data_IF_128781780049
#
_entry.id   IF_128781780049
#
_cell.length_a   1.000
_cell.length_b   1.000
_cell.length_c   1.000
_cell.angle_alpha   90.00
_cell.angle_beta   90.00
_cell.angle_gamma   90.00
#
_symmetry.space_group_name_H-M   'P 1'
#
loop_
_entity.id
_entity.type
_entity.pdbx_description
1 polymer ?
#
# COMPACT_ATOMS: atom_id res chain seq x y z
N UNK A 1 53.57 27.20 1.60
CA UNK A 1 51.69 27.13 1.30
C UNK A 1 51.25 25.97 2.26
N UNK A 2 50.58 26.25 3.50
CA UNK A 2 49.63 24.73 3.05
C UNK A 2 48.40 24.49 2.65
N UNK A 3 48.28 23.39 2.37
CA UNK A 3 46.97 22.83 1.62
C UNK A 3 46.04 22.42 2.70
N UNK A 4 44.95 23.06 1.92
CA UNK A 4 43.84 22.50 3.22
C UNK A 4 43.33 21.54 3.10
N UNK A 5 43.40 20.45 3.99
CA UNK A 5 42.88 19.34 4.84
C UNK A 5 41.29 19.61 4.65
N UNK A 6 40.58 19.66 3.65
CA UNK A 6 38.87 20.53 3.90
C UNK A 6 38.19 19.78 3.09
N UNK A 7 38.52 18.40 2.74
CA UNK A 7 37.28 18.02 1.73
C UNK A 7 36.85 16.55 2.59
N UNK A 8 37.25 15.86 3.36
CA UNK A 8 36.63 14.86 4.38
C UNK A 8 35.70 14.75 5.21
N UNK A 9 35.68 15.89 5.47
CA UNK A 9 34.50 15.61 6.99
C UNK A 9 32.84 16.37 6.63
N UNK A 10 32.61 16.79 4.87
CA UNK A 10 31.50 16.90 4.25
C UNK A 10 30.97 15.66 3.73
N UNK A 11 31.73 14.95 3.76
CA UNK A 11 30.32 13.53 3.14
C UNK A 11 30.26 12.52 3.73
N UNK A 12 29.77 13.25 5.50
CA UNK A 12 29.45 12.45 6.58
C UNK A 12 27.54 13.04 6.75
N UNK A 13 27.67 13.57 6.28
CA UNK A 13 26.08 14.26 6.64
C UNK A 13 25.18 14.36 5.33
N UNK A 14 24.66 12.72 5.26
CA UNK A 14 23.82 12.62 3.05
C UNK A 14 22.71 12.24 3.60
N UNK A 15 22.77 10.75 4.62
CA UNK A 15 21.68 10.04 4.42
C UNK A 15 20.68 10.16 6.07
N UNK A 16 20.07 11.41 5.67
CA UNK A 16 18.49 11.80 6.12
C UNK A 16 17.97 10.36 5.34
N UNK A 17 17.35 9.17 5.95
CA UNK A 17 16.76 8.22 5.73
C UNK A 17 15.29 8.88 6.77
N UNK A 18 15.00 9.86 5.80
CA UNK A 18 13.27 10.28 5.71
C UNK A 18 12.83 9.20 5.73
N UNK A 19 12.68 8.52 6.72
CA UNK A 19 11.14 7.65 7.02
C UNK A 19 10.43 8.68 7.75
N UNK A 20 9.62 8.83 6.47
CA UNK A 20 8.13 9.24 6.63
C UNK A 20 7.47 8.51 7.40
N UNK A 21 8.12 8.38 8.80
CA UNK A 21 7.69 7.66 9.96
C UNK A 21 5.71 8.12 9.96
N UNK A 22 5.07 7.05 9.58
CA UNK A 22 3.26 7.58 9.24
C UNK A 22 3.23 7.55 11.12
N UNK A 23 3.14 8.50 11.74
CA UNK A 23 2.79 8.24 13.50
C UNK A 23 1.34 7.82 13.26
N UNK A 24 1.24 6.77 13.70
CA UNK A 24 0.04 5.49 13.73
C UNK A 24 -1.29 6.71 14.91
N UNK A 25 -1.94 6.76 13.69
CA UNK A 25 -3.02 7.63 14.61
C UNK A 25 -3.39 7.38 16.20
N UNK A 26 -3.87 7.91 17.22
CA UNK A 26 -4.14 7.07 18.06
C UNK A 26 -5.72 7.55 18.33
N UNK A 27 -6.06 7.53 17.68
CA UNK A 27 -7.74 8.39 17.64
C UNK A 27 -8.32 7.43 16.47
N UNK A 28 -9.34 6.88 16.83
CA UNK A 28 -10.26 6.16 15.61
C UNK A 28 -10.24 6.64 14.24
N UNK A 29 -9.71 6.01 13.26
CA UNK A 29 -9.84 6.33 12.19
C UNK A 29 -11.09 6.82 11.36
N UNK A 30 -11.42 7.71 10.28
CA UNK A 30 -12.76 7.98 9.84
C UNK A 30 -12.73 6.24 9.02
N UNK A 31 -14.04 5.34 8.84
CA UNK A 31 -14.68 4.21 7.58
C UNK A 31 -14.58 4.74 6.45
N UNK A 32 -14.16 6.46 6.42
CA UNK A 32 -14.70 6.91 5.21
C UNK A 32 -13.33 7.95 4.69
N UNK A 33 -12.88 7.80 3.49
CA UNK A 33 -11.50 8.78 3.02
C UNK A 33 -12.32 8.91 1.88
N UNK A 34 -12.82 9.97 1.46
CA UNK A 34 -13.46 10.72 -0.04
C UNK A 34 -12.43 11.00 -0.97
N UNK A 35 -10.83 11.59 -0.14
CA UNK A 35 -9.99 12.32 -0.90
C UNK A 35 -9.32 10.74 -1.41
N UNK A 36 -8.74 10.31 -3.05
CA UNK A 36 -8.25 8.98 -3.43
C UNK A 36 -7.09 8.94 -3.42
N UNK A 37 -6.06 7.96 -2.99
CA UNK A 37 -5.36 7.68 -2.08
C UNK A 37 -5.10 6.12 -2.76
N UNK A 38 -3.43 6.13 -2.91
CA UNK A 38 -2.43 5.17 -2.91
C UNK A 38 -2.49 4.01 -1.68
N UNK A 39 -2.43 2.88 -1.76
CA UNK A 39 -1.91 1.86 -0.68
C UNK A 39 -0.21 1.30 -0.98
N UNK A 40 0.41 1.98 0.96
CA UNK A 40 1.32 1.59 0.72
C UNK A 40 1.91 0.48 1.37
N UNK A 41 2.76 -0.45 1.68
CA UNK A 41 3.18 -1.55 2.21
C UNK A 41 3.92 -1.21 3.29
N UNK A 42 3.66 -0.90 4.85
CA UNK A 42 4.70 -0.89 5.67
C UNK A 42 5.10 -1.86 6.60
N UNK A 43 6.03 -2.64 6.61
CA UNK A 43 7.19 -3.55 6.69
C UNK A 43 8.54 -3.11 7.01
N UNK A 44 8.66 -2.40 7.93
CA UNK A 44 10.10 -2.34 7.97
C UNK A 44 10.89 -3.80 7.96
N UNK A 45 10.27 -4.79 8.53
CA UNK A 45 11.39 -6.55 8.89
C UNK A 45 11.92 -6.41 7.28
N UNK A 46 10.88 -6.44 6.32
CA UNK A 46 11.21 -6.63 5.38
C UNK A 46 11.53 -5.79 4.40
N UNK A 47 12.45 -5.16 3.77
CA UNK A 47 12.90 -3.81 3.09
C UNK A 47 12.66 -3.95 1.73
N UNK A 48 12.71 -5.12 1.07
CA UNK A 48 12.13 -5.71 -0.28
C UNK A 48 10.67 -4.94 -0.39
N UNK A 49 9.79 -5.34 0.67
CA UNK A 49 8.34 -4.23 0.04
C UNK A 49 8.06 -3.45 0.91
N UNK A 50 8.75 -3.32 2.06
CA UNK A 50 8.30 -1.84 2.92
C UNK A 50 8.85 -0.49 1.98
N UNK A 51 7.88 0.77 1.90
CA UNK A 51 7.21 1.12 1.41
C UNK A 51 6.93 1.41 -0.18
N UNK A 52 6.76 -0.06 -0.41
CA UNK A 52 6.43 -0.62 -1.79
C UNK A 52 4.89 0.01 -2.32
N UNK A 53 4.46 0.72 -2.95
CA UNK A 53 2.99 1.13 -3.32
C UNK A 53 2.30 0.06 -4.25
N UNK A 54 1.23 -0.01 -4.20
CA UNK A 54 0.36 -1.68 -4.12
C UNK A 54 0.09 -1.22 -6.25
N UNK A 55 0.00 -1.86 -6.90
CA UNK A 55 -0.45 -1.89 -8.32
C UNK A 55 -1.80 -2.89 -8.39
N UNK A 56 -2.47 -2.23 -9.57
CA UNK A 56 -3.24 -3.56 -10.37
C UNK A 56 -3.11 -4.38 -11.43
N UNK A 57 -3.41 -5.35 -10.76
CA UNK A 57 -3.01 -6.51 -11.80
C UNK A 57 -4.36 -7.24 -12.56
N UNK A 58 -4.79 -7.32 -13.61
CA UNK A 58 -5.62 -8.20 -14.11
C UNK A 58 -6.04 -9.58 -14.00
N UNK A 59 -7.31 -10.01 -13.56
CA UNK A 59 -7.31 -11.12 -13.39
C UNK A 59 -8.71 -11.59 -14.22
N UNK A 60 -8.94 -11.40 -15.33
CA UNK A 60 -10.11 -12.04 -16.01
C UNK A 60 -10.69 -10.53 -15.87
N UNK A 61 -12.20 -10.44 -15.05
CA UNK A 61 -12.55 -9.18 -14.75
C UNK A 61 -12.19 -8.28 -13.28
N UNK A 62 -11.49 -9.15 -12.64
CA UNK A 62 -11.35 -8.65 -11.27
C UNK A 62 -10.19 -7.92 -11.67
N UNK A 63 -9.44 -6.93 -10.06
CA UNK A 63 -8.31 -6.08 -10.27
C UNK A 63 -7.92 -7.13 -8.93
N UNK A 64 -6.30 -7.51 -9.19
CA UNK A 64 -5.59 -8.28 -8.09
C UNK A 64 -4.88 -6.65 -7.51
N UNK A 65 -4.56 -6.72 -6.33
CA UNK A 65 -3.75 -5.81 -5.46
C UNK A 65 -1.92 -6.56 -5.34
N UNK A 66 -1.41 -5.91 -5.96
CA UNK A 66 0.37 -6.65 -6.51
C UNK A 66 1.22 -5.46 -6.03
N UNK A 67 2.19 -5.81 -5.93
CA UNK A 67 3.56 -5.00 -5.76
C UNK A 67 4.38 -5.08 -6.84
N UNK A 68 4.67 -3.24 -6.86
CA UNK A 68 5.65 -2.87 -8.02
C UNK A 68 6.88 -4.14 -7.63
N UNK A 69 7.58 -4.20 -9.09
CA UNK A 69 6.68 -3.27 -10.40
C UNK A 69 5.97 -4.57 -11.26
N UNK A 70 5.18 -5.08 -10.45
CA UNK A 70 4.20 -6.25 -11.09
C UNK A 70 2.98 -4.98 -11.03
N UNK A 71 2.28 -5.55 -12.05
CA UNK A 71 0.51 -4.09 -12.36
C UNK A 71 1.31 -3.08 -12.98
N UNK A 72 0.05 -2.82 -13.66
CA UNK A 72 -0.71 -1.44 -14.02
C UNK A 72 -0.50 -0.22 -12.40
N UNK A 73 0.49 0.73 -12.39
CA UNK A 73 0.68 1.51 -11.38
C UNK A 73 -1.30 2.37 -11.32
N UNK A 74 -1.59 2.41 -9.69
CA UNK A 74 -2.46 3.15 -8.93
C UNK A 74 -1.86 4.42 -8.84
N UNK A 75 -2.54 5.73 -9.19
CA UNK A 75 -1.90 6.88 -8.89
C UNK A 75 -3.03 7.56 -8.64
N UNK A 76 -3.49 7.03 -7.18
CA UNK A 76 -4.55 8.09 -5.94
C UNK A 76 -5.92 7.85 -6.54
N UNK A 77 -6.56 6.35 -7.04
CA UNK A 77 -7.45 6.52 -7.52
C UNK A 77 -8.10 5.48 -6.59
N UNK A 78 -7.86 5.00 -5.40
CA UNK A 78 -8.77 4.43 -4.28
C UNK A 78 -9.18 5.39 -3.91
N UNK A 79 -10.37 5.07 -2.98
CA UNK A 79 -11.07 5.75 -1.96
C UNK A 79 -11.74 4.85 -1.01
N UNK A 80 -11.93 5.57 0.16
CA UNK A 80 -12.98 4.42 1.53
C UNK A 80 -14.25 4.80 1.87
N UNK A 81 -14.96 4.38 1.30
CA UNK A 81 -16.56 4.75 1.88
C UNK A 81 -17.35 3.54 2.57
N UNK A 82 -17.56 3.97 3.79
CA UNK A 82 -18.27 3.13 5.17
C UNK A 82 -17.79 1.77 4.81
N UNK A 83 -16.66 1.78 5.38
CA UNK A 83 -15.69 0.58 5.61
C UNK A 83 -14.91 -0.04 3.88
N UNK A 84 -15.50 0.23 3.15
CA UNK A 84 -15.60 -0.51 1.77
C UNK A 84 -13.72 0.17 0.79
N UNK A 85 -13.08 -0.21 0.61
CA UNK A 85 -12.38 0.00 -0.49
C UNK A 85 -12.74 0.23 -1.69
N UNK A 86 -12.76 0.97 -2.52
CA UNK A 86 -13.20 1.00 -3.75
C UNK A 86 -12.34 1.75 -4.91
N UNK A 87 -12.61 1.42 -5.92
CA UNK A 87 -12.22 2.07 -7.11
C UNK A 87 -12.89 1.74 -8.52
N UNK A 88 -13.10 2.94 -8.90
CA UNK A 88 -14.54 3.10 -9.77
C UNK A 88 -16.05 2.46 -9.34
N UNK A 89 -16.38 1.07 -10.45
CA UNK A 89 -16.96 0.27 -9.83
C UNK A 89 -16.90 -1.17 -9.11
N UNK A 90 -15.72 -0.94 -9.06
CA UNK A 90 -15.51 -2.40 -8.14
C UNK A 90 -14.92 -2.05 -6.60
N UNK A 91 -14.80 -2.94 -5.68
CA UNK A 91 -14.71 -2.85 -4.73
C UNK A 91 -13.96 -4.52 -3.76
N UNK A 92 -13.45 -4.19 -3.03
CA UNK A 92 -12.30 -5.50 -2.12
C UNK A 92 -13.00 -5.87 -1.16
N UNK A 93 -12.67 -7.59 -2.24
CA UNK A 93 -13.81 -9.09 -1.12
C UNK A 93 -12.56 -9.25 -0.94
N UNK A 94 -12.96 -10.72 -0.05
CA UNK A 94 -12.18 -11.53 0.64
C UNK A 94 -12.46 -12.78 -0.24
N UNK A 95 -11.34 -13.40 -1.10
CA UNK A 95 -11.39 -14.43 -1.56
C UNK A 95 -11.29 -15.58 -1.05
N UNK A 96 -12.81 -16.37 -0.87
CA UNK A 96 -12.38 -17.23 0.20
C UNK A 96 -11.40 -19.03 -0.23
N UNK A 97 -11.27 -18.25 -1.15
CA UNK A 97 -9.71 -19.44 -1.44
C UNK A 97 -8.29 -19.38 -0.65
N UNK A 98 -8.32 -19.99 0.46
CA UNK A 98 -7.33 -19.88 1.42
C UNK A 98 -6.53 -20.79 0.18
N UNK A 99 -4.73 -19.87 0.04
CA UNK A 99 -3.91 -20.51 0.11
C UNK A 99 -2.49 -20.94 0.95
N UNK A 100 -2.69 -22.62 0.82
CA UNK A 100 -1.59 -22.95 1.83
C UNK A 100 -0.08 -22.77 1.90
N UNK A 101 0.69 -22.40 0.85
CA UNK A 101 1.43 -22.15 0.90
C UNK A 101 2.20 -20.83 1.01
N UNK A 102 1.18 -19.69 1.24
CA UNK A 102 1.23 -18.77 1.84
C UNK A 102 1.08 -18.45 3.08
N UNK A 103 -0.21 -19.21 3.72
CA UNK A 103 -1.11 -19.23 4.83
C UNK A 103 -1.85 -17.95 4.75
N UNK A 104 -2.52 -17.75 3.61
CA UNK A 104 -3.25 -16.15 3.08
C UNK A 104 -4.34 -16.99 2.30
N UNK A 105 -5.59 -15.94 3.08
CA UNK A 105 -6.55 -15.91 2.02
C UNK A 105 -6.86 -14.46 1.25
N UNK A 106 -6.60 -14.01 -0.12
CA UNK A 106 -6.30 -13.57 -0.82
C UNK A 106 -7.87 -12.12 -0.49
N UNK A 107 -7.10 -11.05 -1.21
CA UNK A 107 -7.96 -9.64 -1.28
C UNK A 107 -7.76 -9.75 -2.68
N UNK A 108 -9.09 -9.63 -3.18
CA UNK A 108 -9.24 -8.67 -4.81
C UNK A 108 -10.15 -7.64 -4.90
N UNK A 109 -10.20 -6.70 -5.85
CA UNK A 109 -11.26 -5.93 -6.17
C UNK A 109 -12.31 -6.59 -7.47
N UNK A 110 -13.20 -6.27 -7.02
CA UNK A 110 -14.75 -6.67 -8.42
C UNK A 110 -15.39 -6.06 -8.22
N UNK A 111 -16.66 -6.30 -9.09
CA UNK A 111 -17.91 -5.87 -9.46
C UNK A 111 -19.17 -6.72 -8.36
N UNK A 112 -18.66 -8.12 -8.11
CA UNK A 112 -19.13 -9.20 -7.27
C UNK A 112 -19.83 -8.61 -6.22
N UNK A 113 -21.10 -9.04 -5.45
CA UNK A 113 -21.69 -8.21 -4.63
C UNK A 113 -21.76 -9.79 -3.49
N UNK A 114 -21.85 -10.64 -4.32
CA UNK A 114 -21.92 -12.58 -3.71
C UNK A 114 -20.53 -12.67 -2.46
N UNK A 115 -19.65 -12.39 -2.79
CA UNK A 115 -18.83 -12.64 -1.76
C UNK A 115 -18.57 -11.78 -0.65
N UNK A 116 -17.89 -12.43 0.04
CA UNK A 116 -17.56 -11.57 1.44
C UNK A 116 -16.72 -10.30 1.29
N UNK A 117 -17.43 -9.18 1.65
CA UNK A 117 -16.75 -8.26 1.40
C UNK A 117 -15.53 -7.56 2.46
N UNK A 118 -14.69 -7.06 1.97
CA UNK A 118 -13.65 -6.72 2.77
C UNK A 118 -14.12 -5.59 3.25
N UNK A 119 -14.28 -6.10 5.15
CA UNK A 119 -14.33 -4.22 5.73
C UNK A 119 -13.21 -3.65 6.30
N UNK A 120 -13.29 -2.46 6.33
CA UNK A 120 -12.01 -1.88 6.84
C UNK A 120 -12.91 -1.20 8.20
N UNK A 121 -12.80 -1.84 9.29
CA UNK A 121 -13.34 -1.08 10.79
C UNK A 121 -12.40 -0.58 11.72
N UNK A 122 -12.56 0.59 11.67
CA UNK A 122 -11.63 1.89 13.49
C UNK A 122 -11.84 1.29 13.99
#
# INVERSE_FOLDING_TARGET
MPRPYSSLVLALLGSVASTIGCTIPTEPLSDSIAEKFSIIVQNPSIPTVHNKIMNFRANGDDEHLVLRPAGVVTNDVLYLENGRLIYEEIHAVIDLEYDDRDDTTKMFMTAREYHPTALFQP
#
